data_IF_700605338919
#
_entry.id   IF_700605338919
#
_cell.length_a   1.000
_cell.length_b   1.000
_cell.length_c   1.000
_cell.angle_alpha   90.00
_cell.angle_beta   90.00
_cell.angle_gamma   90.00
#
_symmetry.space_group_name_H-M   'P 1'
#
loop_
_entity.id
_entity.type
_entity.pdbx_description
1 polymer ?
#
# COMPACT_ATOMS: atom_id res chain seq x y z
N UNK A 1 -0.34 -8.53 -6.29
CA UNK A 1 -1.03 -7.41 -5.51
C UNK A 1 -2.33 -6.68 -5.79
N UNK A 2 -3.25 -6.38 -4.99
CA UNK A 2 -4.31 -5.66 -6.34
C UNK A 2 -4.23 -4.14 -5.65
N UNK A 3 -4.85 -3.92 -6.37
CA UNK A 3 -5.06 -2.40 -6.71
C UNK A 3 -6.14 -1.48 -6.87
N UNK A 4 -6.50 -0.57 -6.02
CA UNK A 4 -7.52 -0.15 -6.25
C UNK A 4 -7.67 0.80 -7.48
N UNK A 5 -8.79 1.41 -7.96
CA UNK A 5 -8.99 2.16 -9.38
C UNK A 5 -8.93 4.00 -8.54
N UNK A 6 -8.00 4.21 -8.96
CA UNK A 6 -7.61 5.59 -8.40
C UNK A 6 -8.56 6.32 -8.75
N UNK A 7 -8.82 7.37 -7.55
CA UNK A 7 -9.61 8.65 -8.19
C UNK A 7 -9.10 10.16 -7.44
N UNK A 8 -9.60 11.28 -7.58
CA UNK A 8 -9.29 12.29 -7.30
C UNK A 8 -8.69 12.33 -5.96
N UNK A 9 -9.22 12.09 -5.17
CA UNK A 9 -9.54 11.71 -3.82
C UNK A 9 -8.30 11.07 -3.36
N UNK A 10 -7.87 10.22 -3.84
CA UNK A 10 -6.55 9.42 -2.91
C UNK A 10 -5.24 9.93 -3.65
N UNK A 11 -4.99 10.51 -5.07
CA UNK A 11 -4.22 11.65 -5.32
C UNK A 11 -4.00 12.77 -4.57
N UNK A 12 -5.06 13.32 -4.19
CA UNK A 12 -4.80 14.28 -3.50
C UNK A 12 -4.22 14.37 -1.59
N UNK A 13 -5.06 13.50 -1.22
CA UNK A 13 -4.62 12.67 -0.10
C UNK A 13 -3.12 12.50 -0.35
N UNK A 14 -2.48 11.41 -1.01
CA UNK A 14 -1.16 11.33 -1.60
C UNK A 14 -0.25 12.80 -1.79
N UNK A 15 -0.61 13.40 -2.02
CA UNK A 15 -0.02 14.72 -2.84
C UNK A 15 -0.05 15.41 -1.59
N UNK A 16 -0.65 15.40 -0.53
CA UNK A 16 -0.89 15.91 0.74
C UNK A 16 0.02 15.72 1.45
N UNK A 17 -0.06 14.14 1.91
CA UNK A 17 1.02 13.53 2.73
C UNK A 17 2.37 13.82 2.06
N UNK A 18 2.57 14.06 0.87
CA UNK A 18 4.32 13.57 0.80
C UNK A 18 4.69 15.40 1.21
N UNK A 19 3.72 16.36 0.70
CA UNK A 19 4.14 17.82 1.05
C UNK A 19 4.77 18.18 2.55
N UNK A 20 3.67 17.38 3.30
CA UNK A 20 3.61 17.11 4.74
C UNK A 20 5.22 16.68 5.18
N UNK A 21 5.55 15.65 4.40
CA UNK A 21 6.48 15.01 4.67
C UNK A 21 7.60 15.39 4.21
N UNK A 22 7.85 16.26 3.34
CA UNK A 22 9.12 16.47 2.47
C UNK A 22 10.27 17.34 3.51
N UNK A 23 9.67 18.28 4.95
CA UNK A 23 11.18 18.68 5.58
C UNK A 23 11.43 17.42 6.56
N UNK A 24 10.55 16.23 6.56
CA UNK A 24 11.40 14.87 6.81
C UNK A 24 12.26 13.91 6.02
N UNK A 25 12.27 14.03 5.08
CA UNK A 25 12.15 12.95 3.84
C UNK A 25 13.10 13.66 2.89
N UNK A 26 14.32 14.28 3.05
CA UNK A 26 14.92 14.67 1.77
C UNK A 26 14.91 14.20 0.34
N UNK A 27 15.48 13.07 0.46
CA UNK A 27 15.69 11.96 -0.32
C UNK A 27 13.97 10.87 -1.40
N UNK A 28 12.64 11.19 -0.28
CA UNK A 28 11.78 10.39 -0.95
C UNK A 28 12.12 9.25 -1.81
N UNK A 29 11.05 8.44 -1.44
CA UNK A 29 11.27 7.14 -2.59
C UNK A 29 10.62 7.31 -4.07
N UNK A 30 11.53 7.64 -4.98
CA UNK A 30 11.15 7.98 -6.76
C UNK A 30 10.01 7.22 -7.02
N UNK A 31 9.60 6.29 -5.76
CA UNK A 31 8.12 5.28 -6.72
C UNK A 31 6.95 5.96 -5.71
N UNK A 32 7.23 6.64 -4.77
CA UNK A 32 5.86 7.46 -3.83
C UNK A 32 5.78 8.93 -3.98
N UNK A 33 6.75 9.37 -5.29
CA UNK A 33 6.11 10.64 -5.25
C UNK A 33 5.14 10.89 -6.24
N UNK A 34 4.25 12.16 -6.15
CA UNK A 34 3.11 12.16 -6.90
C UNK A 34 3.06 12.18 -8.67
N UNK A 35 2.34 11.55 -8.88
CA UNK A 35 2.58 10.82 -10.43
C UNK A 35 3.12 9.77 -10.43
N UNK A 36 3.62 9.17 -9.76
CA UNK A 36 4.27 8.00 -9.74
C UNK A 36 3.89 6.53 -8.88
N UNK A 37 3.41 7.33 -8.14
CA UNK A 37 2.80 6.07 -6.55
C UNK A 37 1.55 5.58 -7.23
N UNK A 38 1.74 4.18 -7.05
CA UNK A 38 0.57 2.93 -7.47
C UNK A 38 0.35 2.65 -6.63
N UNK A 39 -0.93 3.26 -5.58
CA UNK A 39 -1.66 2.16 -4.58
C UNK A 39 -1.78 0.56 -4.70
N UNK A 40 -1.08 0.13 -3.80
CA UNK A 40 -1.47 -1.49 -4.01
C UNK A 40 -1.71 -1.96 -2.79
N UNK A 41 -2.44 -3.41 -2.51
CA UNK A 41 -2.66 -3.87 -1.68
C UNK A 41 -1.36 -5.53 -1.94
N UNK A 42 -0.38 -5.85 -0.80
CA UNK A 42 -0.06 -7.36 -1.31
C UNK A 42 -0.30 -8.22 -0.63
N UNK A 43 -0.90 -9.13 -1.61
CA UNK A 43 -1.71 -10.26 -1.32
C UNK A 43 -0.64 -11.56 -1.26
N UNK A 44 0.69 -11.95 -1.57
CA UNK A 44 1.11 -12.39 -0.92
C UNK A 44 2.89 -11.90 -1.37
N UNK A 45 3.65 -12.45 -1.12
CA UNK A 45 5.34 -12.06 -0.95
C UNK A 45 6.02 -13.35 -0.74
N UNK A 46 6.57 -13.77 -1.55
CA UNK A 46 7.75 -15.23 -1.83
C UNK A 46 9.14 -14.80 -1.90
N UNK A 47 9.74 -15.25 -1.21
CA UNK A 47 11.68 -15.24 -1.50
C UNK A 47 11.94 -15.73 -2.82
N UNK A 48 13.18 -15.51 -2.72
CA UNK A 48 13.81 -16.21 -4.54
C UNK A 48 13.50 -17.84 -4.80
N UNK A 49 13.97 -18.47 -3.86
CA UNK A 49 13.44 -19.89 -3.48
C UNK A 49 12.34 -20.75 -3.08
N UNK A 50 11.42 -19.62 -3.10
CA UNK A 50 9.57 -20.17 -3.07
C UNK A 50 8.98 -20.60 -4.37
N UNK A 51 9.50 -20.53 -5.04
CA UNK A 51 8.94 -20.59 -6.60
C UNK A 51 7.31 -21.33 -6.19
N UNK A 52 7.63 -22.77 -5.65
CA UNK A 52 6.25 -23.36 -5.61
C UNK A 52 5.49 -22.89 -4.54
N UNK A 53 5.91 -21.95 -3.57
CA UNK A 53 4.91 -21.08 -2.95
C UNK A 53 4.03 -20.01 -3.74
N UNK A 54 4.92 -19.50 -4.80
CA UNK A 54 4.51 -18.21 -5.13
C UNK A 54 3.20 -19.21 -6.49
N UNK A 55 3.67 -20.26 -7.18
CA UNK A 55 2.64 -20.74 -7.87
C UNK A 55 1.12 -20.94 -6.82
N UNK A 56 1.73 -21.52 -6.02
CA UNK A 56 0.33 -21.52 -5.66
C UNK A 56 -0.75 -20.81 -4.58
N UNK A 57 0.62 -19.68 -4.59
CA UNK A 57 -0.01 -18.35 -3.68
C UNK A 57 -1.18 -17.69 -5.30
N UNK A 58 -0.46 -17.62 -6.34
CA UNK A 58 -1.02 -17.20 -7.82
C UNK A 58 -2.48 -18.40 -8.07
N UNK A 59 -2.50 -19.23 -7.92
CA UNK A 59 -3.55 -20.04 -8.46
C UNK A 59 -4.60 -19.98 -7.60
N UNK A 60 -4.52 -19.95 -5.91
CA UNK A 60 -5.83 -19.43 -5.17
C UNK A 60 -6.08 -18.25 -5.05
N UNK A 61 -5.08 -16.82 -5.66
CA UNK A 61 -5.61 -15.32 -5.84
C UNK A 61 -6.64 -15.55 -7.00
N UNK A 62 -6.10 -15.87 -8.23
CA UNK A 62 -6.82 -16.09 -9.34
C UNK A 62 -8.03 -16.80 -9.34
N UNK A 63 -8.00 -18.20 -8.58
CA UNK A 63 -9.68 -18.78 -8.36
C UNK A 63 -10.51 -17.60 -7.06
N UNK A 64 -9.98 -17.27 -5.89
CA UNK A 64 -11.18 -16.77 -5.00
C UNK A 64 -11.06 -15.59 -4.87
N UNK A 65 -9.97 -14.69 -5.54
CA UNK A 65 -10.15 -12.96 -5.43
C UNK A 65 -11.37 -12.87 -6.72
N UNK A 66 -12.41 -11.68 -5.77
CA UNK A 66 -13.01 -10.81 -6.43
C UNK A 66 -13.64 -9.23 -6.41
N UNK A 67 -13.49 -8.63 -7.77
CA UNK A 67 -13.81 -7.44 -7.35
C UNK A 67 -14.51 -6.92 -6.13
N UNK A 68 -14.27 -5.82 -5.51
CA UNK A 68 -14.92 -5.13 -4.01
C UNK A 68 -14.88 -3.90 -4.06
N UNK A 69 -15.45 -3.32 -3.70
CA UNK A 69 -16.04 -2.55 -3.17
C UNK A 69 -15.15 -1.92 -1.99
N UNK A 70 -14.64 -0.86 -1.47
CA UNK A 70 -13.63 -1.01 0.43
C UNK A 70 -13.90 0.42 0.72
N UNK A 71 -13.52 1.36 1.49
CA UNK A 71 -13.41 2.38 2.40
C UNK A 71 -12.44 2.40 3.03
N UNK A 72 -11.56 3.10 3.12
CA UNK A 72 -10.38 3.59 4.08
C UNK A 72 -11.16 4.46 5.00
N UNK A 73 -10.84 3.44 5.97
CA UNK A 73 -11.39 4.11 7.75
C UNK A 73 -9.98 4.43 8.26
N UNK A 74 -8.83 4.36 7.96
CA UNK A 74 -7.59 4.99 8.92
C UNK A 74 -6.25 5.16 8.00
N UNK A 75 -5.28 6.13 8.69
CA UNK A 75 -4.72 5.75 8.39
C UNK A 75 -3.38 5.65 8.89
N UNK A 76 -2.18 4.56 8.88
CA UNK A 76 -1.25 4.34 9.83
C UNK A 76 0.21 4.56 9.26
N UNK A 77 0.76 4.77 10.53
CA UNK A 77 2.60 5.23 10.05
C UNK A 77 2.97 4.17 10.98
N UNK A 78 3.83 3.31 9.71
CA UNK A 78 4.70 1.97 10.76
C UNK A 78 6.05 2.15 10.30
N UNK A 79 6.53 1.16 11.53
CA UNK A 79 7.87 1.06 11.36
C UNK A 79 8.36 -0.31 10.80
N UNK A 80 9.36 -0.50 9.83
CA UNK A 80 9.52 -1.16 8.83
C UNK A 80 10.68 -1.73 10.10
N UNK A 81 9.95 -3.11 10.67
CA UNK A 81 10.68 -4.02 11.48
C UNK A 81 10.02 -5.10 11.57
N UNK A 82 10.53 -6.50 12.10
CA UNK A 82 10.06 -7.45 11.82
C UNK A 82 9.95 -8.21 13.41
N UNK A 83 8.99 -8.67 13.55
CA UNK A 83 7.51 -7.88 12.74
C UNK A 83 7.48 -6.49 12.65
N UNK A 84 6.44 -5.93 11.62
CA UNK A 84 6.30 -4.87 11.58
C UNK A 84 5.51 -4.04 12.35
N UNK A 85 6.01 -3.22 13.17
CA UNK A 85 5.69 -2.02 14.37
C UNK A 85 4.27 -1.00 13.88
N UNK A 86 3.35 -0.89 14.59
CA UNK A 86 2.59 0.42 14.04
C UNK A 86 2.39 1.10 14.79
N UNK A 87 2.96 2.59 15.02
CA UNK A 87 3.37 3.69 15.68
C UNK A 87 2.12 4.35 16.08
N UNK A 88 1.66 4.85 14.84
CA UNK A 88 0.34 5.63 15.29
C UNK A 88 -0.38 5.48 14.35
N UNK A 89 -2.02 5.78 14.46
CA UNK A 89 -2.78 5.55 13.49
C UNK A 89 -3.87 6.31 13.74
N UNK A 90 -4.30 7.39 12.89
CA UNK A 90 -5.31 8.27 12.88
C UNK A 90 -6.84 7.42 11.86
N UNK A 91 -7.56 7.60 12.55
CA UNK A 91 -9.18 7.31 12.15
C UNK A 91 -9.41 8.86 11.26
N UNK A 92 -9.85 7.80 9.74
CA UNK A 92 -10.44 9.00 8.54
C UNK A 92 -12.14 9.18 8.70
N UNK A 93 -12.52 10.07 9.69
CA UNK A 93 -13.90 10.51 9.80
C UNK A 93 -14.73 11.34 8.92
N UNK A 94 -15.58 10.63 8.09
CA UNK A 94 -16.40 11.60 7.50
C UNK A 94 -16.37 13.04 7.64
#
# INVERSE_FOLDING_TARGET
FASPVMNDSMYQLQRELHEYLQDFDTTGWEWYCPNRWVPHCTLALTGEDEEDVFYKASELILREFRKMSVKFISIGLVKISYPVEEVYTVNLNE
#
